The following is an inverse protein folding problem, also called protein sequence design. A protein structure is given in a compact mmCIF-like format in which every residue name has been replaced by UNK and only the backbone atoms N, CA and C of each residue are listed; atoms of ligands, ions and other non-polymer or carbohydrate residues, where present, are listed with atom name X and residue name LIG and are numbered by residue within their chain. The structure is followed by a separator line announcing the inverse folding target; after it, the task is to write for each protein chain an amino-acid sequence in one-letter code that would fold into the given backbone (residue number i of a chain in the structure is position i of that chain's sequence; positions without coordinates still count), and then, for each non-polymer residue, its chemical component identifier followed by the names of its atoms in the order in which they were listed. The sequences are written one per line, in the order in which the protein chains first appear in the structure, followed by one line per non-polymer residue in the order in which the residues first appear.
data_IF_350654828699
#
_entry.id   IF_350654828699
#
_cell.length_a   1.000
_cell.length_b   1.000
_cell.length_c   1.000
_cell.angle_alpha   90.00
_cell.angle_beta   90.00
_cell.angle_gamma   90.00
#
_symmetry.space_group_name_H-M   'P 1'
#
loop_
_entity.id
_entity.type
_entity.pdbx_description
1 polymer ?
#
# COMPACT_ATOMS: atom_id res chain seq x y z
N UNK A 1 -1.84 50.27 -1.87
CA UNK A 1 -1.29 51.63 -1.02
C UNK A 1 -0.06 52.09 -1.74
N UNK A 2 0.27 52.81 -2.17
CA UNK A 2 1.62 54.21 -2.64
C UNK A 2 1.67 53.52 -4.01
N UNK A 3 1.40 54.51 -5.37
CA UNK A 3 1.67 55.89 -5.34
C UNK A 3 2.90 55.67 -6.00
N UNK A 4 3.78 55.77 -7.57
CA UNK A 4 3.55 57.24 -8.63
C UNK A 4 3.55 56.20 -10.04
N UNK A 5 3.44 56.87 -10.92
CA UNK A 5 4.05 56.52 -11.91
C UNK A 5 4.89 57.84 -12.51
N UNK A 6 6.16 57.61 -12.75
CA UNK A 6 7.55 58.77 -12.96
C UNK A 6 6.84 58.89 -14.30
N UNK A 7 6.35 60.56 -14.39
CA UNK A 7 6.54 61.29 -15.29
C UNK A 7 7.50 61.44 -15.49
N UNK A 8 8.45 61.23 -16.13
CA UNK A 8 9.79 61.98 -16.53
C UNK A 8 9.53 62.28 -17.96
N UNK A 9 9.11 63.72 -17.69
CA UNK A 9 8.90 64.95 -18.50
C UNK A 9 10.39 65.25 -18.59
N UNK A 10 10.26 64.81 -20.07
CA UNK A 10 11.42 65.49 -21.25
C UNK A 10 11.01 66.84 -21.55
N UNK A 11 10.91 68.06 -20.92
CA UNK A 11 10.49 69.11 -21.18
C UNK A 11 12.15 69.24 -22.01
N UNK A 12 11.30 69.48 -23.27
CA UNK A 12 12.54 69.85 -24.29
C UNK A 12 12.11 71.59 -24.77
N UNK A 13 12.94 72.09 -24.17
CA UNK A 13 12.78 73.27 -24.25
C UNK A 13 13.17 73.86 -25.63
N UNK A 14 12.12 73.71 -26.35
CA UNK A 14 11.70 74.71 -27.53
C UNK A 14 11.69 75.95 -27.15
N UNK A 15 12.57 76.63 -27.19
CA UNK A 15 12.48 78.18 -27.22
C UNK A 15 11.18 78.54 -28.12
N UNK A 16 10.27 78.84 -27.95
CA UNK A 16 9.62 79.33 -28.86
C UNK A 16 9.94 80.37 -29.90
N UNK A 17 10.60 80.21 -30.71
CA UNK A 17 10.50 81.35 -31.78
C UNK A 17 8.85 80.91 -32.43
N UNK A 18 7.82 81.64 -32.02
CA UNK A 18 7.05 82.23 -32.33
C UNK A 18 6.47 81.04 -33.53
N UNK A 19 4.96 80.35 -34.00
CA UNK A 19 4.78 80.25 -35.17
C UNK A 19 4.06 81.22 -35.27
N UNK A 20 3.98 82.33 -36.00
CA UNK A 20 3.17 83.15 -36.69
C UNK A 20 3.08 83.46 -38.46
N UNK A 21 2.74 83.12 -39.18
CA UNK A 21 2.11 83.78 -40.80
C UNK A 21 3.28 84.36 -41.15
N UNK A 22 4.07 83.89 -42.19
CA UNK A 22 3.70 84.19 -43.15
C UNK A 22 5.06 83.09 -44.40
N UNK A 23 4.91 83.03 -45.54
CA UNK A 23 5.27 81.97 -46.24
C UNK A 23 6.65 81.62 -45.89
N UNK A 24 7.21 80.22 -46.42
CA UNK A 24 7.89 79.35 -46.55
C UNK A 24 8.85 79.99 -48.04
N UNK A 25 9.81 81.12 -47.29
CA UNK A 25 10.96 81.09 -48.31
C UNK A 25 10.99 80.01 -49.08
N UNK A 26 10.92 79.23 -49.97
CA UNK A 26 12.18 78.31 -50.62
C UNK A 26 13.23 79.15 -50.21
N UNK A 27 14.32 78.10 -49.60
CA UNK A 27 15.49 78.67 -49.34
C UNK A 27 16.16 78.64 -50.68
N UNK A 28 16.83 79.93 -51.14
CA UNK A 28 17.13 80.17 -52.40
C UNK A 28 18.58 81.04 -51.80
N UNK A 29 19.79 80.78 -52.10
CA UNK A 29 21.08 80.75 -51.70
C UNK A 29 21.16 80.17 -50.18
N UNK A 30 22.08 79.15 -50.26
CA UNK A 30 22.87 78.62 -48.94
C UNK A 30 23.80 79.59 -48.66
N UNK A 31 23.39 80.22 -47.09
CA UNK A 31 24.04 80.53 -46.27
C UNK A 31 25.17 79.54 -45.16
N UNK A 32 26.54 79.35 -45.91
CA UNK A 32 27.18 78.25 -45.02
C UNK A 32 27.56 78.64 -43.47
N UNK A 33 26.90 79.92 -42.76
CA UNK A 33 27.13 79.83 -41.24
C UNK A 33 25.83 79.98 -40.90
N UNK A 34 24.97 80.19 -41.49
CA UNK A 34 23.60 79.87 -40.64
C UNK A 34 23.06 78.53 -40.84
N UNK A 35 23.29 77.79 -41.87
CA UNK A 35 22.74 76.58 -42.39
C UNK A 35 23.48 75.50 -42.29
N UNK A 36 25.06 75.89 -41.91
CA UNK A 36 26.06 75.45 -41.50
C UNK A 36 26.08 74.82 -39.94
N UNK A 37 25.32 75.93 -39.02
CA UNK A 37 25.31 75.52 -37.88
C UNK A 37 23.91 74.69 -37.68
N UNK A 38 23.06 74.71 -38.26
CA UNK A 38 22.35 73.87 -37.91
C UNK A 38 22.50 72.24 -38.51
N UNK A 39 22.98 72.51 -39.06
CA UNK A 39 23.71 71.19 -39.90
C UNK A 39 24.69 70.28 -38.97
N UNK A 40 25.81 71.28 -38.48
CA UNK A 40 26.36 70.61 -37.49
C UNK A 40 25.87 70.53 -36.09
N UNK A 41 25.08 71.29 -35.73
CA UNK A 41 23.84 70.75 -34.26
C UNK A 41 23.21 69.30 -34.46
N UNK A 42 22.60 69.26 -35.84
CA UNK A 42 22.18 67.74 -36.29
C UNK A 42 22.89 66.73 -36.21
N UNK A 43 24.23 66.85 -36.61
CA UNK A 43 25.22 65.79 -36.43
C UNK A 43 25.89 65.73 -35.26
N UNK A 44 25.36 66.63 -34.12
CA UNK A 44 25.93 66.46 -32.73
C UNK A 44 25.16 65.89 -32.32
N UNK A 45 23.54 66.22 -32.22
CA UNK A 45 22.08 65.69 -31.61
C UNK A 45 22.43 64.24 -32.45
N UNK A 46 22.59 63.71 -33.53
CA UNK A 46 22.73 62.14 -33.69
C UNK A 46 23.39 61.49 -33.43
N UNK A 47 25.13 61.75 -33.34
CA UNK A 47 25.86 61.30 -32.93
C UNK A 47 25.55 61.35 -31.54
N UNK A 48 25.31 62.38 -30.77
CA UNK A 48 24.85 61.83 -29.12
C UNK A 48 23.49 60.71 -29.04
N UNK A 49 22.70 60.65 -29.94
CA UNK A 49 21.36 59.71 -29.88
C UNK A 49 22.04 58.39 -29.93
N UNK A 50 22.83 58.23 -30.94
CA UNK A 50 23.47 57.04 -31.37
C UNK A 50 24.95 56.82 -30.34
N UNK A 51 25.25 57.46 -30.01
CA UNK A 51 26.15 56.80 -29.05
C UNK A 51 25.06 56.23 -27.63
N UNK A 52 24.32 57.28 -27.06
CA UNK A 52 23.42 56.67 -26.41
C UNK A 52 22.66 55.61 -26.30
N UNK A 53 21.96 54.78 -28.04
CA UNK A 53 21.66 54.19 -28.03
C UNK A 53 22.54 52.72 -28.08
N UNK A 54 24.11 53.05 -28.44
CA UNK A 54 24.82 51.74 -28.32
C UNK A 54 25.19 51.56 -27.11
N UNK A 55 25.48 52.88 -26.31
CA UNK A 55 25.35 52.54 -24.61
C UNK A 55 24.88 52.15 -23.99
N UNK A 56 23.54 52.24 -24.54
CA UNK A 56 22.19 51.98 -23.46
C UNK A 56 21.40 50.66 -24.12
N UNK A 57 21.55 50.75 -25.07
CA UNK A 57 20.37 49.92 -26.04
C UNK A 57 21.07 47.88 -26.04
N UNK A 58 22.28 48.33 -26.36
CA UNK A 58 23.23 47.05 -27.01
C UNK A 58 23.13 46.25 -25.62
N UNK A 59 23.15 46.84 -24.26
CA UNK A 59 22.99 45.88 -23.35
C UNK A 59 21.59 44.58 -23.42
N UNK A 60 20.55 45.67 -23.61
CA UNK A 60 19.09 45.37 -23.53
C UNK A 60 18.59 44.32 -24.47
N UNK A 61 19.16 44.63 -25.36
CA UNK A 61 19.02 43.21 -26.60
C UNK A 61 19.73 42.00 -26.24
N UNK A 62 21.25 42.06 -25.87
CA UNK A 62 21.99 40.75 -25.04
C UNK A 62 21.51 40.04 -24.23
N UNK A 63 20.99 40.68 -23.17
CA UNK A 63 20.36 40.51 -22.07
C UNK A 63 18.70 40.11 -22.52
N UNK A 64 18.46 40.22 -23.21
CA UNK A 64 16.91 39.31 -23.88
C UNK A 64 17.49 38.28 -24.24
N UNK A 65 18.73 38.27 -25.81
CA UNK A 65 19.32 37.02 -25.97
C UNK A 65 19.61 35.96 -25.46
N UNK A 66 19.83 36.51 -23.98
CA UNK A 66 20.50 36.08 -23.33
C UNK A 66 19.47 34.72 -22.20
N UNK A 67 18.25 35.78 -21.75
CA UNK A 67 17.61 35.32 -20.97
C UNK A 67 16.89 34.03 -21.64
N UNK A 68 16.81 34.43 -22.76
CA UNK A 68 16.00 33.49 -24.01
C UNK A 68 16.58 32.20 -24.37
N UNK A 69 18.21 31.92 -24.65
CA UNK A 69 19.30 30.67 -24.30
C UNK A 69 18.57 30.21 -22.97
N UNK A 70 19.49 30.83 -21.84
CA UNK A 70 19.27 30.15 -20.19
C UNK A 70 17.44 29.72 -20.49
N UNK A 71 16.40 30.20 -20.84
CA UNK A 71 15.09 29.66 -20.94
C UNK A 71 15.03 28.63 -21.82
N UNK A 72 15.54 28.30 -22.98
CA UNK A 72 15.55 26.84 -24.01
C UNK A 72 16.43 26.33 -22.89
N UNK A 73 17.68 26.22 -22.54
CA UNK A 73 18.37 25.77 -22.10
C UNK A 73 17.77 24.96 -20.69
N UNK A 74 17.10 25.63 -19.90
CA UNK A 74 15.98 25.26 -18.65
C UNK A 74 14.83 24.00 -19.32
N UNK A 75 14.55 24.58 -20.38
CA UNK A 75 13.65 23.52 -21.45
C UNK A 75 13.87 22.52 -21.65
N UNK A 76 15.13 22.37 -21.68
CA UNK A 76 15.79 20.78 -22.46
C UNK A 76 16.03 20.20 -21.56
N UNK A 77 17.15 20.92 -20.15
CA UNK A 77 17.07 20.20 -18.73
C UNK A 77 15.76 19.32 -18.12
N UNK A 78 14.76 20.53 -17.99
CA UNK A 78 13.93 19.70 -18.01
C UNK A 78 12.96 18.74 -18.79
N UNK A 79 12.92 18.79 -20.21
CA UNK A 79 12.17 17.85 -21.09
C UNK A 79 13.30 16.52 -20.68
N UNK A 80 14.71 16.40 -20.84
CA UNK A 80 15.67 15.31 -20.58
C UNK A 80 15.71 14.76 -19.18
N UNK A 81 15.46 15.74 -17.81
CA UNK A 81 14.81 15.18 -17.01
C UNK A 81 13.58 14.74 -16.65
N UNK A 82 12.56 14.93 -17.55
CA UNK A 82 11.12 14.32 -17.52
C UNK A 82 10.71 12.96 -18.00
N UNK A 83 11.85 13.12 -19.47
CA UNK A 83 11.54 11.64 -19.96
C UNK A 83 12.82 10.47 -19.25
N UNK A 84 13.86 10.84 -18.05
CA UNK A 84 14.96 10.30 -17.74
C UNK A 84 13.91 9.42 -16.42
N UNK A 85 12.86 10.24 -16.04
CA UNK A 85 12.04 9.87 -14.97
C UNK A 85 10.75 9.39 -15.69
N UNK A 86 10.52 9.26 -16.71
CA UNK A 86 9.27 8.48 -17.23
C UNK A 86 10.14 7.05 -17.52
N UNK A 87 10.80 6.73 -17.98
CA UNK A 87 11.69 5.86 -18.55
C UNK A 87 11.70 4.88 -17.18
N UNK A 88 12.53 5.89 -15.94
CA UNK A 88 12.51 4.95 -14.61
C UNK A 88 10.96 4.67 -14.21
N UNK A 89 9.90 4.86 -14.44
CA UNK A 89 8.93 4.78 -14.06
C UNK A 89 8.21 3.41 -14.86
N UNK A 90 8.52 3.51 -16.15
CA UNK A 90 8.24 2.30 -16.90
C UNK A 90 9.46 1.32 -16.66
N UNK A 91 10.18 1.26 -16.08
CA UNK A 91 11.11 0.20 -15.77
C UNK A 91 10.57 -0.20 -14.06
N UNK A 92 10.02 0.57 -13.60
CA UNK A 92 9.73 0.30 -11.84
C UNK A 92 8.09 -0.39 -12.45
N UNK A 93 7.53 -0.11 -12.74
CA UNK A 93 6.03 -0.37 -13.83
C UNK A 93 6.26 -2.24 -13.91
N UNK A 94 7.44 -2.30 -14.97
CA UNK A 94 7.95 -4.02 -15.08
C UNK A 94 7.76 -4.54 -14.04
N UNK A 95 9.20 -4.13 -13.32
CA UNK A 95 9.51 -4.70 -12.11
C UNK A 95 8.66 -4.78 -11.11
N UNK A 96 7.10 -4.11 -11.26
CA UNK A 96 5.93 -4.06 -10.04
C UNK A 96 5.29 -5.20 -11.14
N UNK A 97 5.23 -5.16 -12.29
CA UNK A 97 4.22 -6.82 -12.63
C UNK A 97 5.16 -7.89 -12.76
N UNK A 98 6.13 -7.79 -12.70
CA UNK A 98 6.99 -9.01 -12.54
C UNK A 98 6.69 -10.20 -11.08
N UNK A 99 7.21 -9.24 -10.39
CA UNK A 99 7.03 -9.45 -8.96
C UNK A 99 5.55 -9.86 -8.45
N UNK A 100 4.33 -8.67 -9.01
CA UNK A 100 3.21 -9.13 -8.90
C UNK A 100 2.80 -10.46 -9.21
N UNK A 101 3.37 -10.88 -10.43
CA UNK A 101 3.07 -12.19 -11.48
C UNK A 101 3.95 -13.62 -10.11
N UNK A 102 5.06 -13.06 -9.24
CA UNK A 102 6.00 -14.02 -8.59
C UNK A 102 5.05 -14.19 -7.49
N UNK A 103 4.64 -13.19 -6.69
CA UNK A 103 3.56 -13.38 -5.57
C UNK A 103 2.91 -14.10 -5.83
N UNK A 104 1.81 -14.05 -6.89
CA UNK A 104 1.30 -14.64 -7.13
C UNK A 104 1.07 -15.88 -7.71
N UNK A 105 2.27 -16.74 -8.17
CA UNK A 105 2.63 -17.90 -8.25
C UNK A 105 3.18 -18.76 -6.68
N UNK A 106 3.41 -18.14 -6.31
CA UNK A 106 4.33 -18.21 -4.80
C UNK A 106 2.94 -18.30 -4.00
N UNK A 107 1.78 -17.59 -4.42
CA UNK A 107 0.40 -17.51 -3.30
C UNK A 107 -0.11 -18.97 -3.78
N UNK A 108 -0.15 -19.03 -4.82
CA UNK A 108 -1.29 -20.66 -5.50
C UNK A 108 -0.39 -22.01 -5.01
N UNK A 109 1.23 -21.38 -5.17
CA UNK A 109 2.12 -22.81 -4.69
C UNK A 109 2.03 -22.94 -2.93
N UNK A 110 1.81 -21.62 -2.18
CA UNK A 110 1.67 -21.76 -0.94
C UNK A 110 -0.08 -22.70 -0.38
N UNK A 111 -0.69 -21.90 -1.40
CA UNK A 111 -1.84 -22.45 -1.18
C UNK A 111 -2.45 -23.67 -1.30
N UNK A 112 -1.87 -24.19 -2.32
CA UNK A 112 -2.15 -25.72 -3.08
C UNK A 112 -1.10 -26.79 -1.52
N UNK A 113 -0.25 -26.19 -1.52
CA UNK A 113 0.66 -26.91 0.04
C UNK A 113 -0.28 -26.79 1.13
N UNK A 114 -0.81 -25.69 1.66
CA UNK A 114 -1.45 -25.92 2.73
C UNK A 114 -2.69 -26.73 2.32
N UNK A 115 -3.34 -26.22 1.20
CA UNK A 115 -4.37 -27.43 1.13
C UNK A 115 -4.22 -28.90 1.39
N UNK A 116 -3.19 -29.59 0.57
CA UNK A 116 -2.89 -31.13 0.78
C UNK A 116 -2.34 -30.94 2.05
N UNK A 117 -1.79 -30.74 3.03
CA UNK A 117 -0.96 -30.21 4.25
C UNK A 117 -2.88 -30.58 5.57
N UNK A 118 -2.92 -29.93 5.28
CA UNK A 118 -4.65 -29.96 5.76
C UNK A 118 -5.81 -30.82 5.54
N UNK A 119 -5.52 -31.65 3.73
CA UNK A 119 -6.42 -32.63 4.15
C UNK A 119 -5.83 -33.72 4.45
N UNK A 120 -4.61 -33.66 4.41
CA UNK A 120 -3.43 -34.58 5.01
C UNK A 120 -3.59 -35.05 6.28
N UNK A 121 -3.37 -33.62 6.73
CA UNK A 121 -4.36 -33.94 8.59
C UNK A 121 -5.73 -34.34 9.11
N UNK A 122 -6.29 -34.09 8.22
CA UNK A 122 -7.75 -34.15 8.61
C UNK A 122 -8.00 -35.78 8.08
N UNK A 123 -7.59 -36.25 7.51
CA UNK A 123 -7.29 -37.95 7.21
C UNK A 123 -6.81 -38.58 8.50
N UNK A 124 -5.70 -38.11 8.63
CA UNK A 124 -4.70 -38.92 9.98
C UNK A 124 -5.89 -38.62 11.13
N UNK A 125 -6.26 -37.27 11.07
CA UNK A 125 -7.40 -37.35 12.45
C UNK A 125 -8.91 -37.83 12.48
N UNK A 126 -9.20 -38.06 11.15
CA UNK A 126 -10.19 -38.92 11.02
C UNK A 126 -10.02 -40.51 11.31
N UNK A 127 -8.36 -41.27 11.12
CA UNK A 127 -8.21 -42.38 11.30
C UNK A 127 -7.97 -42.45 12.37
N UNK A 128 -7.55 -41.44 13.37
CA UNK A 128 -6.95 -41.76 14.79
C UNK A 128 -8.63 -41.49 15.67
N UNK A 129 -9.57 -40.94 15.00
CA UNK A 129 -10.41 -40.88 15.70
C UNK A 129 -11.55 -42.08 15.86
N UNK A 130 -11.57 -42.87 14.65
CA UNK A 130 -12.02 -44.09 14.40
C UNK A 130 -11.12 -44.91 15.00
N UNK A 131 -10.29 -45.21 15.00
CA UNK A 131 -9.59 -46.32 16.19
C UNK A 131 -9.81 -46.30 17.37
N UNK A 132 -9.50 -44.82 18.08
CA UNK A 132 -9.96 -44.37 19.53
C UNK A 132 -11.98 -45.30 19.62
N UNK A 133 -12.81 -44.62 18.65
CA UNK A 133 -14.08 -44.97 18.79
C UNK A 133 -13.92 -46.35 18.75
N UNK A 134 -13.40 -47.28 17.96
CA UNK A 134 -13.48 -48.69 17.86
C UNK A 134 -13.01 -49.24 19.49
N UNK A 135 -11.60 -48.57 20.05
CA UNK A 135 -10.83 -49.12 21.30
C UNK A 135 -12.21 -48.59 22.48
N UNK A 136 -12.71 -47.71 22.41
CA UNK A 136 -13.68 -47.43 23.00
C UNK A 136 -15.18 -48.35 23.03
N UNK A 137 -15.53 -48.80 22.32
CA UNK A 137 -16.37 -49.91 21.77
C UNK A 137 -15.83 -51.15 21.93
N UNK A 138 -14.93 -51.38 21.98
CA UNK A 138 -14.38 -52.85 22.65
C UNK A 138 -14.59 -52.72 24.58
N UNK A 139 -13.88 -51.82 24.62
CA UNK A 139 -13.85 -51.51 26.03
C UNK A 139 -15.30 -51.44 26.78
N UNK A 140 -15.83 -51.09 26.26
CA UNK A 140 -17.55 -50.77 26.48
C UNK A 140 -18.75 -51.84 26.52
N UNK A 141 -18.09 -52.64 25.42
CA UNK A 141 -18.49 -54.25 25.00
C UNK A 141 -18.68 -54.77 26.28
N UNK A 142 -16.99 -54.90 26.13
CA UNK A 142 -16.21 -55.73 27.90
C UNK A 142 -17.02 -55.40 29.18
N UNK A 143 -17.26 -54.28 29.39
CA UNK A 143 -18.30 -53.57 30.64
C UNK A 143 -19.48 -53.86 30.23
N UNK A 144 -20.35 -53.72 29.28
CA UNK A 144 -21.65 -54.11 29.21
C UNK A 144 -21.61 -55.82 29.69
N UNK A 145 -20.78 -56.49 29.61
CA UNK A 145 -20.87 -58.24 29.16
C UNK A 145 -20.73 -58.33 30.94
N UNK A 146 -19.43 -58.07 31.40
CA UNK A 146 -19.51 -57.63 32.81
C UNK A 146 -20.43 -57.44 33.60
N UNK A 147 -20.80 -56.44 33.30
CA UNK A 147 -22.87 -55.78 33.67
C UNK A 147 -23.85 -56.95 33.80
N UNK A 148 -23.93 -57.58 32.23
CA UNK A 148 -25.14 -58.69 32.58
C UNK A 148 -24.36 -59.79 33.26
N UNK A 149 -23.30 -59.91 33.30
CA UNK A 149 -23.13 -61.37 34.22
C UNK A 149 -23.29 -61.06 35.76
N UNK A 150 -23.01 -59.97 36.15
CA UNK A 150 -23.11 -59.49 37.32
C UNK A 150 -24.53 -59.47 37.78
N UNK A 151 -25.86 -58.56 37.33
CA UNK A 151 -27.23 -59.08 37.34
C UNK A 151 -27.42 -60.15 36.67
N UNK A 152 -26.95 -61.24 35.90
CA UNK A 152 -27.82 -62.90 35.56
C UNK A 152 -27.15 -63.50 36.91
N UNK A 153 -26.05 -63.35 37.75
CA UNK A 153 -25.64 -63.88 38.97
C UNK A 153 -26.59 -63.61 40.11
N UNK A 154 -26.67 -62.51 40.48
CA UNK A 154 -27.74 -61.52 41.13
C UNK A 154 -29.41 -62.08 41.11
N UNK A 155 -29.86 -62.99 39.74
CA UNK A 155 -30.92 -63.23 39.48
C UNK A 155 -30.75 -64.32 39.81
N UNK A 156 -29.78 -65.35 39.77
CA UNK A 156 -29.67 -66.12 40.07
C UNK A 156 -29.75 -66.96 41.31
N UNK A 157 -28.58 -66.35 41.56
CA UNK A 157 -29.15 -66.34 43.46
C UNK A 157 -30.17 -65.67 44.47
N UNK A 158 -30.77 -64.63 43.54
CA UNK A 158 -32.25 -64.19 44.43
C UNK A 158 -33.46 -65.27 43.95
N UNK A 159 -33.39 -66.38 42.81
CA UNK A 159 -34.13 -67.64 42.17
C UNK A 159 -33.86 -68.79 43.26
N UNK A 160 -32.56 -69.15 43.57
CA UNK A 160 -32.45 -70.04 44.46
C UNK A 160 -32.40 -69.64 45.75
N UNK A 161 -32.35 -68.24 45.80
CA UNK A 161 -33.11 -67.96 47.84
C UNK A 161 -34.60 -68.36 48.03
N UNK A 162 -35.05 -67.91 46.49
CA UNK A 162 -36.99 -67.78 46.65
C UNK A 162 -36.98 -69.75 46.47
N UNK A 163 -36.47 -70.31 45.82
CA UNK A 163 -36.61 -71.67 45.94
C UNK A 163 -36.26 -72.35 46.92
N UNK A 164 -35.22 -72.11 47.61
CA UNK A 164 -34.91 -72.77 49.02
C UNK A 164 -35.16 -72.34 50.17
N UNK A 165 -35.95 -71.34 50.31
CA UNK A 165 -37.70 -70.79 51.20
C UNK A 165 -38.57 -71.27 51.38
N UNK A 166 -38.85 -72.00 49.68
CA UNK A 166 -40.49 -72.77 49.65
C UNK A 166 -39.91 -74.21 50.03
N UNK A 167 -38.88 -74.76 49.77
CA UNK A 167 -38.30 -75.79 50.00
C UNK A 167 -37.86 -76.47 51.25
N UNK A 168 -37.91 -75.51 52.14
CA UNK A 168 -37.24 -75.82 53.44
C UNK A 168 -37.95 -76.28 54.11
N UNK A 169 -37.87 -77.88 54.12
CA UNK A 169 -38.29 -78.62 55.18
C UNK A 169 -37.62 -78.42 57.12
N UNK A 170 -38.79 -78.85 57.99
CA UNK A 170 -37.93 -79.11 59.23
C UNK A 170 -37.07 -80.09 59.51
N UNK A 171 -36.60 -81.02 58.52
CA UNK A 171 -35.65 -82.07 58.05
C UNK A 171 -34.49 -81.44 57.82
N UNK A 172 -34.47 -80.21 57.07
CA UNK A 172 -33.51 -80.08 56.31
C UNK A 172 -33.01 -78.82 57.22
N UNK A 173 -33.89 -78.56 57.71
CA UNK A 173 -33.01 -77.17 58.99
C UNK A 173 -32.30 -78.16 60.42
N UNK A 174 -32.41 -79.25 60.90
CA UNK A 174 -32.15 -79.90 61.41
C UNK A 174 -30.55 -80.73 60.55
N UNK A 175 -30.60 -81.08 59.65
CA UNK A 175 -29.56 -81.51 58.43
C UNK A 175 -28.52 -80.59 58.61
N UNK A 176 -28.79 -79.11 58.26
CA UNK A 176 -28.51 -78.41 58.05
C UNK A 176 -27.09 -77.65 59.34
N UNK A 177 -27.90 -78.01 60.52
CA UNK A 177 -27.20 -77.37 61.99
C UNK A 177 -26.12 -78.55 62.35
N UNK A 178 -27.07 -80.10 62.02
CA UNK A 178 -25.68 -81.21 62.29
C UNK A 178 -24.34 -81.07 61.04
N UNK A 179 -24.71 -80.60 59.63
CA UNK A 179 -23.44 -80.80 58.99
C UNK A 179 -22.90 -79.23 59.79
N UNK A 180 -23.12 -77.75 60.20
CA UNK A 180 -22.58 -77.43 61.02
C UNK A 180 -21.52 -76.91 62.25
N UNK A 181 -22.51 -78.03 62.71
CA UNK A 181 -21.78 -78.69 64.07
C UNK A 181 -20.54 -79.71 63.82
N UNK A 182 -20.59 -80.43 62.88
CA UNK A 182 -20.07 -81.34 61.98
C UNK A 182 -18.61 -80.70 61.78
N UNK A 183 -18.72 -79.46 60.86
CA UNK A 183 -17.36 -78.76 60.07
C UNK A 183 -16.46 -78.00 61.64
N UNK A 184 -17.30 -77.45 62.43
CA UNK A 184 -16.82 -77.04 63.69
C UNK A 184 -15.98 -77.64 64.23
N UNK A 185 -16.58 -79.09 64.13
CA UNK A 185 -15.62 -80.50 64.87
C UNK A 185 -13.98 -81.03 64.20
N UNK A 186 -14.50 -80.27 62.87
CA UNK A 186 -13.28 -80.78 62.24
C UNK A 186 -11.98 -79.55 61.47
N UNK A 187 -12.36 -78.32 62.06
CA UNK A 187 -12.12 -77.56 61.87
C UNK A 187 -10.49 -76.85 63.16
N UNK A 188 -10.93 -77.87 64.35
CA UNK A 188 -10.32 -77.90 65.64
C UNK A 188 -9.76 -79.53 65.67
#
# INVERSE_FOLDING_TARGET
MKRLPVLAGLAIATAAGTAHASGIPMATEWDMARDGGRILNSLVVLGAVVYLVIRYGAPVFRKRAEDIMARFARYEEAREQAAAKLKEYEERLARIEIEASRIRGDAEAEGELIKKKAAGQAEEAAKRMIDKAAEQIELEAAKAREKLMNEAMEAAVNAAEEILKKNLGPEDHKRVVKSFLAGMEKVN
#
